data_IF_560234721731
#
_entry.id   IF_560234721731
#
_cell.length_a   1.000
_cell.length_b   1.000
_cell.length_c   1.000
_cell.angle_alpha   90.00
_cell.angle_beta   90.00
_cell.angle_gamma   90.00
#
_symmetry.space_group_name_H-M   'P 1'
#
loop_
_entity.id
_entity.type
_entity.pdbx_description
1 polymer ?
#
# COMPACT_ATOMS: atom_id res chain seq x y z
N UNK A 1 2.18 17.13 23.76
CA UNK A 1 3.12 18.06 24.60
C UNK A 1 4.05 17.53 24.54
N UNK A 2 5.43 17.95 24.13
CA UNK A 2 6.61 16.32 23.79
C UNK A 2 7.28 16.44 25.15
N UNK A 3 6.57 16.01 26.45
CA UNK A 3 7.17 16.07 27.75
C UNK A 3 8.84 15.98 28.14
N UNK A 4 9.61 15.46 26.98
CA UNK A 4 10.88 15.39 26.76
C UNK A 4 12.06 16.42 26.21
N UNK A 5 11.09 17.32 25.25
CA UNK A 5 11.52 18.54 24.43
C UNK A 5 12.65 19.37 25.40
N UNK A 6 12.23 19.27 26.79
CA UNK A 6 13.33 20.59 27.40
C UNK A 6 14.15 19.52 28.92
N UNK A 7 13.95 18.42 28.27
CA UNK A 7 15.18 17.41 29.29
C UNK A 7 16.43 17.10 28.46
N UNK A 8 17.32 17.96 27.80
CA UNK A 8 18.60 17.34 26.94
C UNK A 8 19.07 16.13 27.17
N UNK A 9 19.08 16.09 28.38
CA UNK A 9 20.19 14.58 29.28
C UNK A 9 19.30 13.48 28.80
N UNK A 10 17.54 13.76 28.75
CA UNK A 10 17.12 12.30 28.34
C UNK A 10 16.83 12.56 26.58
N UNK A 11 16.83 13.31 25.90
CA UNK A 11 17.13 13.66 24.38
C UNK A 11 17.88 12.20 23.76
N UNK A 12 18.01 11.39 22.78
CA UNK A 12 18.25 9.65 22.07
C UNK A 12 19.68 10.84 21.62
N UNK A 13 20.23 11.99 21.46
CA UNK A 13 21.01 12.54 20.93
C UNK A 13 22.47 12.85 21.88
N UNK A 14 22.26 12.92 23.25
CA UNK A 14 22.41 13.04 24.44
C UNK A 14 23.80 12.43 24.70
N UNK A 15 22.94 10.60 24.34
CA UNK A 15 23.63 9.45 24.18
C UNK A 15 24.82 8.80 23.63
N UNK A 16 24.89 10.18 22.54
CA UNK A 16 25.83 9.68 20.97
C UNK A 16 27.01 10.39 21.30
N UNK A 17 27.99 9.37 21.22
CA UNK A 17 29.54 9.80 21.32
C UNK A 17 29.48 10.74 20.00
N UNK A 18 30.41 11.72 20.43
CA UNK A 18 30.85 13.12 19.40
C UNK A 18 30.96 12.29 17.91
N UNK A 19 31.68 11.07 17.73
CA UNK A 19 32.37 10.71 16.63
C UNK A 19 30.59 10.02 16.02
N UNK A 20 29.94 9.40 16.68
CA UNK A 20 28.67 9.01 15.80
C UNK A 20 27.64 9.60 15.23
N UNK A 21 27.88 11.48 16.00
CA UNK A 21 26.66 12.44 15.70
C UNK A 21 26.70 12.74 13.78
N UNK A 22 27.74 12.39 13.80
CA UNK A 22 27.99 12.11 12.25
C UNK A 22 27.11 11.24 11.24
N UNK A 23 26.08 10.22 12.00
CA UNK A 23 25.28 9.23 11.87
C UNK A 23 23.74 9.67 11.81
N UNK A 24 23.63 10.75 12.56
CA UNK A 24 22.12 11.08 12.99
C UNK A 24 21.42 11.51 12.09
N UNK A 25 21.45 11.48 10.59
CA UNK A 25 20.96 11.67 9.63
C UNK A 25 20.05 10.51 9.47
N UNK A 26 20.76 9.34 9.31
CA UNK A 26 20.12 7.78 9.71
C UNK A 26 18.64 7.54 10.29
N UNK A 27 19.05 8.26 11.15
CA UNK A 27 17.23 8.34 12.08
C UNK A 27 16.09 9.07 11.52
N UNK A 28 16.80 10.02 10.30
CA UNK A 28 16.04 10.95 10.00
C UNK A 28 15.63 10.46 8.28
N UNK A 29 16.65 9.86 7.73
CA UNK A 29 16.11 8.19 6.84
C UNK A 29 15.17 7.50 7.47
N UNK A 30 15.55 6.73 8.24
CA UNK A 30 14.80 5.39 8.70
C UNK A 30 13.50 6.48 9.22
N UNK A 31 13.32 7.09 10.10
CA UNK A 31 11.74 7.19 10.13
C UNK A 31 11.17 7.97 8.54
N UNK A 32 11.53 8.13 7.89
CA UNK A 32 11.42 8.97 6.18
C UNK A 32 10.36 8.28 5.35
N UNK A 33 11.72 6.69 5.74
CA UNK A 33 11.18 5.82 4.75
C UNK A 33 10.51 4.67 5.60
N UNK A 34 9.64 4.77 6.55
CA UNK A 34 8.65 4.21 7.58
C UNK A 34 7.73 5.03 6.96
N UNK A 35 7.80 6.38 7.32
CA UNK A 35 6.35 7.67 6.92
C UNK A 35 6.02 7.20 5.50
N UNK A 36 6.86 7.07 4.28
CA UNK A 36 6.59 7.12 2.82
C UNK A 36 6.14 5.48 2.55
N UNK A 37 6.76 4.38 3.19
CA UNK A 37 5.90 3.04 2.95
C UNK A 37 4.57 3.41 3.65
N UNK A 38 4.41 3.76 4.75
CA UNK A 38 2.98 3.96 5.30
C UNK A 38 2.32 4.25 4.34
N UNK A 39 2.42 5.98 4.40
CA UNK A 39 1.77 6.77 2.89
C UNK A 39 1.41 6.09 2.05
N UNK A 40 2.19 4.98 0.91
CA UNK A 40 1.95 4.71 -0.04
C UNK A 40 1.11 3.32 -0.06
N UNK A 41 1.45 2.52 1.02
CA UNK A 41 0.22 1.39 1.18
C UNK A 41 -1.01 2.29 1.72
N UNK A 42 -1.29 2.91 2.83
CA UNK A 42 -2.42 3.99 2.64
C UNK A 42 -3.08 4.17 1.31
N UNK A 43 -2.70 4.99 0.65
CA UNK A 43 -2.62 5.67 -1.09
C UNK A 43 -3.29 4.45 -1.37
N UNK A 44 -2.81 3.24 -1.27
CA UNK A 44 -2.81 2.11 -2.25
C UNK A 44 -4.00 1.00 -1.46
N UNK A 45 -4.74 1.24 -0.33
CA UNK A 45 -5.45 0.38 0.05
C UNK A 45 -6.70 1.27 0.05
N UNK A 46 -6.69 2.80 0.23
CA UNK A 46 -7.84 3.98 0.16
C UNK A 46 -8.15 4.10 -1.82
N UNK A 47 -7.18 3.40 -2.63
CA UNK A 47 -7.78 3.71 -3.89
C UNK A 47 -8.54 2.24 -3.99
N UNK A 48 -8.04 1.58 -3.75
CA UNK A 48 -8.80 0.06 -3.79
C UNK A 48 -10.04 -0.23 -2.98
N UNK A 49 -9.97 0.74 -1.89
CA UNK A 49 -11.60 0.92 -1.33
C UNK A 49 -12.46 1.78 -1.97
N UNK A 50 -12.08 3.07 -2.72
CA UNK A 50 -12.93 3.78 -3.34
C UNK A 50 -12.80 3.29 -5.05
N UNK A 51 -12.24 2.43 -5.47
CA UNK A 51 -12.72 1.43 -6.50
C UNK A 51 -13.42 0.86 -6.67
N UNK A 52 -14.05 -0.25 -5.19
CA UNK A 52 -14.79 -0.92 -4.66
C UNK A 52 -16.37 -0.16 -4.74
N UNK A 53 -16.16 0.76 -3.78
CA UNK A 53 -17.35 1.94 -3.84
C UNK A 53 -18.13 2.09 -4.82
N UNK A 54 -17.18 2.59 -6.11
CA UNK A 54 -17.60 2.89 -7.66
C UNK A 54 -18.01 1.49 -7.94
N UNK A 55 -17.73 0.07 -7.75
CA UNK A 55 -18.77 -0.67 -8.47
C UNK A 55 -19.82 -0.92 -7.92
N UNK A 56 -20.19 -0.76 -6.32
CA UNK A 56 -21.51 -0.79 -6.22
C UNK A 56 -22.20 0.58 -6.42
N UNK A 57 -21.64 1.98 -6.42
CA UNK A 57 -22.58 3.08 -6.85
C UNK A 57 -23.58 2.49 -9.13
N UNK A 58 -22.62 1.91 -9.49
CA UNK A 58 -22.89 1.36 -10.44
C UNK A 58 -23.97 0.60 -11.19
N UNK A 59 -23.80 -0.72 -10.11
CA UNK A 59 -24.81 -1.84 -9.56
C UNK A 59 -26.40 -1.40 -9.13
N UNK A 60 -26.05 -0.44 -8.27
CA UNK A 60 -27.11 0.32 -7.99
C UNK A 60 -28.31 0.59 -8.33
N UNK A 61 -27.38 1.67 -9.70
CA UNK A 61 -28.11 2.54 -10.62
C UNK A 61 -29.07 1.47 -12.13
N UNK A 62 -28.63 0.15 -11.79
CA UNK A 62 -29.00 -0.55 -13.06
C UNK A 62 -30.56 -1.32 -12.57
N UNK A 63 -30.36 -1.45 -11.16
CA UNK A 63 -31.25 -2.87 -10.55
C UNK A 63 -31.81 -1.87 -9.53
N UNK A 64 -33.61 -1.66 -10.05
CA UNK A 64 -34.34 -1.26 -8.11
C UNK A 64 -35.13 -2.57 -7.97
N UNK A 65 -34.41 -3.85 -7.78
CA UNK A 65 -35.26 -4.79 -6.91
C UNK A 65 -34.06 -5.48 -6.12
N UNK A 66 -33.53 -5.47 -4.65
CA UNK A 66 -34.79 -6.04 -4.13
C UNK A 66 -34.20 -5.83 -2.22
N UNK A 67 -34.85 -4.82 -1.77
CA UNK A 67 -35.10 -5.18 -0.07
C UNK A 67 -34.80 -6.35 0.29
N UNK A 68 -34.35 -6.79 1.30
CA UNK A 68 -34.18 -7.90 2.46
C UNK A 68 -33.29 -9.12 1.79
N UNK A 69 -32.11 -8.95 2.65
CA UNK A 69 -31.25 -10.35 2.69
C UNK A 69 -30.29 -9.79 3.34
N UNK A 70 -30.72 -9.87 4.91
CA UNK A 70 -29.03 -10.33 5.66
C UNK A 70 -29.06 -11.64 5.61
N UNK A 71 -27.30 -11.91 5.42
CA UNK A 71 -26.71 -12.47 5.91
C UNK A 71 -25.35 -13.35 4.48
N UNK A 72 -25.25 -12.83 3.72
CA UNK A 72 -24.32 -13.42 2.83
C UNK A 72 -23.07 -12.30 3.15
N UNK A 73 -21.48 -13.05 3.67
CA UNK A 73 -20.41 -12.29 4.09
C UNK A 73 -20.12 -11.88 2.86
N UNK A 74 -20.52 -10.32 3.02
CA UNK A 74 -19.59 -9.22 1.94
C UNK A 74 -18.52 -9.36 1.20
N UNK A 75 -18.70 -10.14 0.20
CA UNK A 75 -17.18 -10.54 -1.18
C UNK A 75 -16.63 -9.39 -1.24
N UNK A 76 -17.18 -7.99 -1.30
CA UNK A 76 -16.94 -6.91 -2.08
C UNK A 76 -16.42 -6.39 -1.08
N UNK A 77 -15.89 -6.12 0.48
CA UNK A 77 -15.50 -5.47 1.05
C UNK A 77 -13.88 -5.51 1.05
N UNK A 78 -12.86 -5.03 1.17
CA UNK A 78 -11.65 -4.94 0.90
C UNK A 78 -10.76 -6.21 2.26
N UNK A 79 -10.25 -6.95 2.16
CA UNK A 79 -10.33 -7.75 3.06
C UNK A 79 -8.66 -7.40 3.15
N UNK A 80 -7.31 -6.57 4.22
CA UNK A 80 -6.27 -6.61 4.06
C UNK A 80 -5.61 -7.62 5.23
N UNK A 81 -4.45 -8.23 4.89
CA UNK A 81 -3.80 -9.11 5.42
C UNK A 81 -2.22 -9.07 5.68
N UNK A 82 -1.72 -8.78 7.02
CA UNK A 82 -0.48 -8.25 7.48
C UNK A 82 0.41 -9.35 7.68
N UNK A 83 1.53 -9.95 7.22
CA UNK A 83 2.67 -11.02 7.56
C UNK A 83 3.89 -10.24 8.39
N UNK A 84 3.82 -10.23 10.03
CA UNK A 84 4.74 -10.30 10.39
C UNK A 84 4.02 -7.92 11.20
N UNK A 85 4.08 -8.26 12.45
CA UNK A 85 3.50 -7.21 13.45
C UNK A 85 5.04 -6.88 13.98
N UNK A 86 5.67 -6.77 13.39
CA UNK A 86 7.26 -6.06 13.89
C UNK A 86 7.18 -4.36 13.67
N UNK A 87 7.83 -3.54 13.62
CA UNK A 87 7.72 -2.35 13.98
C UNK A 87 7.35 -1.69 12.69
N UNK A 88 7.41 -2.05 11.52
CA UNK A 88 6.72 -1.87 9.96
C UNK A 88 5.25 -2.35 10.15
N UNK A 89 4.87 -3.29 10.52
CA UNK A 89 3.27 -3.80 10.51
C UNK A 89 2.40 -3.00 11.32
N UNK A 90 3.08 -3.08 12.45
CA UNK A 90 2.71 -2.55 13.41
C UNK A 90 1.83 -1.27 13.25
N UNK A 91 3.04 -0.21 12.83
CA UNK A 91 2.69 1.03 12.03
C UNK A 91 1.70 1.32 10.56
N UNK A 92 2.19 0.07 10.16
CA UNK A 92 0.77 0.24 9.16
C UNK A 92 -0.12 -0.44 9.34
N UNK A 93 -0.60 -1.21 10.31
CA UNK A 93 -2.19 -1.57 11.18
C UNK A 93 -2.44 -0.28 11.55
N UNK A 94 -1.63 0.06 12.57
CA UNK A 94 -2.17 1.87 13.27
C UNK A 94 -2.82 2.50 11.86
N UNK A 95 -2.02 2.99 10.91
CA UNK A 95 -2.16 3.89 10.04
C UNK A 95 -3.24 3.86 8.88
N UNK A 96 -3.39 2.15 8.46
CA UNK A 96 -4.76 1.67 7.70
C UNK A 96 -5.97 1.81 8.56
N UNK A 97 -5.36 1.77 10.06
CA UNK A 97 -6.94 1.90 10.82
C UNK A 97 -7.58 3.17 10.97
N UNK A 98 -6.78 4.03 11.02
CA UNK A 98 -7.30 5.24 11.38
C UNK A 98 -7.18 6.23 9.68
N UNK A 99 -6.60 5.51 8.60
CA UNK A 99 -6.52 6.80 7.22
C UNK A 99 -7.32 5.99 6.58
N UNK A 100 -7.78 4.83 6.79
CA UNK A 100 -8.51 4.10 5.29
C UNK A 100 -10.21 3.69 5.83
N UNK A 101 -10.94 3.82 5.13
CA UNK A 101 -12.17 2.87 5.46
C UNK A 101 -12.06 1.68 5.36
N UNK A 102 -11.48 0.73 6.34
CA UNK A 102 -11.38 -0.45 6.39
C UNK A 102 -11.84 -0.62 7.76
N UNK A 103 -13.00 -1.37 7.82
CA UNK A 103 -13.11 -2.40 9.09
C UNK A 103 -12.29 -2.89 10.12
N UNK A 104 -12.48 -2.69 11.35
CA UNK A 104 -11.47 -3.72 11.82
C UNK A 104 -11.20 -4.80 11.74
N UNK A 105 -12.34 -5.49 11.76
CA UNK A 105 -12.37 -6.88 11.13
C UNK A 105 -11.96 -7.21 9.65
N UNK A 106 -11.66 -6.27 8.88
CA UNK A 106 -11.48 -6.23 7.73
C UNK A 106 -9.83 -6.07 7.36
N UNK A 107 -8.98 -5.82 8.64
CA UNK A 107 -7.94 -6.10 9.01
C UNK A 107 -7.37 -7.53 10.04
N UNK A 108 -6.13 -7.90 9.44
CA UNK A 108 -5.83 -9.00 10.67
C UNK A 108 -4.34 -9.31 9.83
N UNK A 109 -3.43 -9.89 11.45
CA UNK A 109 -2.47 -9.97 11.23
C UNK A 109 -1.79 -11.31 11.54
N UNK A 110 -0.90 -11.68 10.78
CA UNK A 110 -0.27 -12.91 11.34
C UNK A 110 1.64 -12.79 11.79
N UNK A 111 1.85 -12.91 12.84
CA UNK A 111 2.73 -12.81 13.63
C UNK A 111 3.12 -14.13 14.52
N UNK A 112 4.66 -14.25 15.15
CA UNK A 112 4.92 -15.23 15.54
C UNK A 112 4.41 -14.85 17.43
N UNK A 113 4.61 -13.60 17.47
CA UNK A 113 3.94 -13.30 18.50
C UNK A 113 2.77 -12.80 18.96
N UNK A 114 1.67 -12.88 18.46
CA UNK A 114 0.58 -12.59 18.46
C UNK A 114 -0.30 -11.96 19.99
N UNK A 115 0.49 -12.25 20.95
CA UNK A 115 0.31 -11.42 21.97
C UNK A 115 1.06 -10.18 22.69
N UNK A 116 1.60 -10.18 21.30
CA UNK A 116 2.33 -8.69 21.93
C UNK A 116 1.49 -7.56 20.84
N UNK A 117 0.48 -8.02 20.52
CA UNK A 117 -0.55 -7.25 19.53
C UNK A 117 -1.85 -7.43 20.09
N UNK A 118 -1.62 -6.94 22.01
CA UNK A 118 -3.31 -7.11 22.28
C UNK A 118 -3.44 -5.53 21.84
N UNK A 119 -3.15 -4.04 22.00
CA UNK A 119 -3.50 -2.89 21.64
C UNK A 119 -4.61 -3.17 20.19
N UNK A 120 -4.04 -4.50 19.38
CA UNK A 120 -5.12 -4.16 18.22
C UNK A 120 -5.89 -5.33 18.24
N UNK A 121 -5.63 -6.16 19.16
CA UNK A 121 -6.54 -6.94 19.20
C UNK A 121 -8.13 -5.85 20.27
N UNK A 122 -7.75 -5.44 20.73
CA UNK A 122 -8.71 -4.67 21.69
C UNK A 122 -9.37 -3.75 20.77
N UNK A 123 -8.52 -3.16 19.52
CA UNK A 123 -9.41 -2.24 18.20
C UNK A 123 -10.31 -3.25 17.94
N UNK A 124 -10.41 -4.88 17.60
CA UNK A 124 -11.45 -5.43 16.82
C UNK A 124 -10.20 -6.63 15.91
N UNK A 125 -9.12 -6.16 15.56
CA UNK A 125 -7.95 -6.81 14.54
C UNK A 125 -7.52 -8.22 15.24
N UNK A 126 -8.15 -8.97 14.18
CA UNK A 126 -7.83 -10.41 14.29
C UNK A 126 -5.71 -10.61 14.35
N UNK A 127 -5.36 -10.87 15.43
CA UNK A 127 -4.51 -11.37 15.40
C UNK A 127 -4.02 -12.65 15.37
N UNK A 128 -2.88 -13.26 15.02
CA UNK A 128 -3.27 -14.76 14.99
C UNK A 128 -1.30 -15.33 14.62
N UNK A 129 -1.05 -16.60 14.67
CA UNK A 129 -0.33 -16.91 14.22
C UNK A 129 -0.44 -18.06 12.83
N UNK A 130 -0.15 -18.18 11.99
CA UNK A 130 -0.94 -19.05 10.82
C UNK A 130 -1.11 -17.76 9.53
N UNK A 131 -0.12 -18.17 8.95
CA UNK A 131 0.39 -17.78 7.04
C UNK A 131 -0.90 -18.35 6.17
N UNK A 132 -1.13 -19.33 6.25
CA UNK A 132 -1.67 -19.85 5.43
C UNK A 132 -3.74 -19.16 5.14
N UNK A 133 -3.78 -19.50 6.48
CA UNK A 133 -5.32 -18.89 6.67
C UNK A 133 -5.17 -17.51 6.49
N UNK A 134 -4.56 -16.41 6.66
CA UNK A 134 -4.44 -14.74 6.28
C UNK A 134 -4.48 -15.04 5.12
N UNK A 135 -3.50 -15.93 4.22
CA UNK A 135 -3.51 -15.50 2.84
C UNK A 135 -4.53 -16.01 2.31
N UNK A 136 -5.57 -17.30 2.54
CA UNK A 136 -6.57 -17.62 1.92
C UNK A 136 -7.69 -16.69 2.20
N UNK A 137 -7.81 -15.96 2.96
CA UNK A 137 -8.66 -14.82 3.22
C UNK A 137 -8.48 -13.26 2.54
N UNK A 138 -7.46 -13.12 2.73
CA UNK A 138 -6.92 -11.37 1.90
C UNK A 138 -6.89 -11.29 0.50
N UNK A 139 -7.54 -9.84 0.65
CA UNK A 139 -7.30 -9.19 -0.82
C UNK A 139 -6.08 -8.73 -1.29
N UNK A 140 -5.55 -8.43 -0.31
CA UNK A 140 -4.01 -7.54 -0.20
C UNK A 140 -3.25 -8.18 0.62
N UNK A 141 -2.32 -8.51 0.66
CA UNK A 141 -1.54 -9.10 1.67
C UNK A 141 0.21 -8.12 1.56
N UNK A 142 -0.33 -7.74 2.71
CA UNK A 142 1.57 -6.86 3.45
C UNK A 142 2.56 -8.24 3.49
N UNK A 143 3.49 -8.07 3.29
CA UNK A 143 4.73 -8.60 3.19
C UNK A 143 5.35 -7.48 4.52
N UNK A 144 5.39 -7.37 5.98
CA UNK A 144 6.03 -6.80 6.71
C UNK A 144 7.14 -7.68 7.83
N UNK A 145 8.07 -8.65 6.60
CA UNK A 145 8.43 -9.50 7.58
C UNK A 145 10.02 -9.22 7.21
N UNK A 146 11.42 -10.07 8.24
CA UNK A 146 12.55 -10.07 7.84
C UNK A 146 12.96 -10.55 6.18
N UNK A 147 13.92 -9.96 5.85
CA UNK A 147 14.13 -10.86 4.71
C UNK A 147 15.25 -12.40 4.97
N UNK A 148 15.42 -12.58 6.09
CA UNK A 148 15.64 -13.73 6.09
C UNK A 148 14.59 -14.60 6.73
N UNK A 149 13.49 -14.73 7.04
CA UNK A 149 12.12 -15.23 7.23
C UNK A 149 11.39 -15.39 5.84
N UNK A 150 11.59 -14.53 4.96
CA UNK A 150 10.84 -14.59 3.59
C UNK A 150 10.79 -15.68 2.92
N UNK A 151 11.86 -16.75 2.91
CA UNK A 151 12.15 -18.28 2.15
C UNK A 151 10.64 -18.84 2.78
N UNK A 152 11.14 -18.91 4.34
CA UNK A 152 10.16 -20.04 4.76
C UNK A 152 8.52 -19.69 4.63
N UNK A 153 8.31 -18.36 4.55
CA UNK A 153 6.62 -17.96 4.86
C UNK A 153 6.49 -18.04 3.15
N UNK A 154 7.38 -17.63 2.23
CA UNK A 154 6.59 -18.10 0.97
C UNK A 154 6.42 -19.47 0.78
N UNK A 155 7.56 -20.16 0.91
CA UNK A 155 7.11 -21.70 0.71
C UNK A 155 5.70 -22.44 1.89
N UNK A 156 5.41 -21.52 2.69
CA UNK A 156 4.31 -21.48 3.03
C UNK A 156 2.71 -21.85 2.53
N UNK A 157 2.60 -20.12 1.84
CA UNK A 157 2.07 -19.37 1.03
C UNK A 157 1.67 -19.49 -0.02
N UNK A 158 2.48 -19.89 -0.70
CA UNK A 158 3.08 -20.23 -2.26
C UNK A 158 1.59 -20.73 -3.36
N UNK A 159 1.02 -22.07 -2.53
CA UNK A 159 -0.17 -22.91 -2.83
C UNK A 159 -1.31 -21.91 -2.55
N UNK A 160 -1.34 -21.35 -1.86
CA UNK A 160 -2.91 -20.48 -1.35
C UNK A 160 -2.98 -18.79 -2.05
N UNK A 161 -2.34 -18.74 -2.36
CA UNK A 161 -2.16 -16.94 -2.88
C UNK A 161 -3.57 -16.92 -4.45
N UNK A 162 -4.48 -16.67 -3.82
CA UNK A 162 -5.84 -16.58 -5.02
C UNK A 162 -4.56 -15.69 -6.39
N UNK A 163 -5.32 -15.87 -7.57
CA UNK A 163 -4.45 -15.17 -8.49
C UNK A 163 -5.27 -13.83 -8.37
N UNK A 164 -6.10 -13.30 -8.02
CA UNK A 164 -6.69 -12.06 -7.38
C UNK A 164 -5.70 -11.05 -6.00
N UNK A 165 -5.10 -11.53 -5.75
CA UNK A 165 -4.68 -11.46 -4.61
C UNK A 165 -3.13 -10.09 -4.64
N UNK A 166 -3.39 -9.06 -4.46
CA UNK A 166 -2.01 -8.51 -4.73
C UNK A 166 -1.51 -8.60 -3.34
N UNK A 167 0.15 -8.86 -4.06
CA UNK A 167 0.87 -9.11 -2.39
C UNK A 167 1.94 -7.76 -2.35
N UNK A 168 1.60 -6.86 -1.27
CA UNK A 168 2.40 -5.55 -1.39
C UNK A 168 3.75 -5.94 -0.88
N UNK A 169 4.66 -6.11 -1.19
CA UNK A 169 6.43 -6.46 -0.46
C UNK A 169 6.91 -5.38 0.00
N UNK A 170 7.21 -5.02 1.26
CA UNK A 170 8.35 -4.28 1.75
C UNK A 170 9.55 -4.86 2.06
N UNK A 171 9.80 -5.71 1.32
CA UNK A 171 11.14 -6.69 1.95
C UNK A 171 12.22 -6.13 1.07
N UNK A 172 13.18 -5.26 1.68
CA UNK A 172 13.78 -4.11 0.60
C UNK A 172 15.04 -5.19 0.09
N UNK A 173 15.53 -6.16 0.67
CA UNK A 173 16.73 -7.13 -0.42
C UNK A 173 15.94 -8.01 -1.70
N UNK A 174 14.89 -8.02 -1.25
CA UNK A 174 14.21 -9.23 -2.15
C UNK A 174 13.52 -8.62 -3.74
N UNK A 175 14.39 -8.49 -4.94
CA UNK A 175 13.79 -8.03 -6.13
C UNK A 175 12.52 -8.84 -6.51
N UNK A 176 11.62 -7.97 -6.96
CA UNK A 176 10.10 -8.20 -7.69
C UNK A 176 10.34 -10.01 -8.29
N UNK A 177 11.36 -10.23 -8.86
CA UNK A 177 11.23 -11.40 -9.79
C UNK A 177 11.95 -12.31 -9.34
N UNK A 178 12.34 -12.19 -7.82
CA UNK A 178 13.09 -13.70 -7.11
C UNK A 178 11.30 -13.73 -5.75
N UNK A 179 10.67 -12.50 -6.16
CA UNK A 179 9.60 -12.55 -5.25
C UNK A 179 8.42 -13.47 -5.95
N UNK A 180 8.46 -13.23 -7.10
CA UNK A 180 7.55 -14.05 -8.17
C UNK A 180 7.66 -15.56 -8.03
N UNK A 181 9.37 -15.87 -7.86
CA UNK A 181 9.82 -17.02 -8.40
C UNK A 181 9.11 -17.59 -6.58
N UNK A 182 9.64 -17.18 -5.93
CA UNK A 182 9.50 -17.61 -4.44
C UNK A 182 8.05 -17.85 -4.08
N UNK A 183 6.85 -16.87 -4.53
CA UNK A 183 5.57 -16.99 -4.11
C UNK A 183 4.59 -17.74 -5.55
N UNK A 184 5.54 -17.86 -6.27
CA UNK A 184 5.22 -19.02 -7.93
C UNK A 184 3.18 -17.84 -7.84
N UNK A 185 3.57 -16.46 -7.94
CA UNK A 185 2.84 -15.71 -7.63
C UNK A 185 3.18 -14.08 -9.02
N UNK A 186 1.98 -13.66 -9.46
CA UNK A 186 2.69 -12.33 -10.60
C UNK A 186 2.07 -11.03 -9.84
N UNK A 187 0.85 -11.08 -8.73
CA UNK A 187 0.34 -9.39 -8.90
C UNK A 187 0.99 -9.32 -7.50
N UNK A 188 2.21 -8.68 -7.51
CA UNK A 188 2.89 -8.29 -6.98
C UNK A 188 3.65 -6.84 -7.08
N UNK A 189 3.33 -6.00 -6.06
CA UNK A 189 3.65 -4.77 -5.92
C UNK A 189 5.08 -5.02 -4.51
N UNK A 190 6.06 -3.61 -5.13
CA UNK A 190 7.01 -3.09 -4.65
C UNK A 190 7.45 -2.31 -4.46
N UNK A 191 7.40 -1.01 -3.00
CA UNK A 191 7.91 -0.23 -3.67
C UNK A 191 9.36 0.19 -3.14
N UNK A 192 9.89 0.65 -4.20
CA UNK A 192 11.71 0.66 -4.07
C UNK A 192 12.23 2.31 -4.12
N UNK A 193 12.67 2.39 -2.42
CA UNK A 193 13.23 3.59 -2.40
C UNK A 193 14.46 3.91 -2.45
N UNK A 194 15.07 5.12 -2.92
CA UNK A 194 16.45 5.66 -3.04
C UNK A 194 16.25 6.82 -1.70
N UNK A 195 17.52 6.89 -1.08
CA UNK A 195 18.13 8.19 -0.32
C UNK A 195 18.73 8.70 -0.82
N UNK A 196 19.08 10.19 -0.95
CA UNK A 196 19.96 10.93 -1.49
C UNK A 196 21.05 11.61 -0.44
N UNK A 197 21.72 12.22 -0.57
CA UNK A 197 22.86 13.08 -0.08
C UNK A 197 22.50 14.14 0.31
N UNK A 198 22.71 14.75 1.29
CA UNK A 198 22.19 16.09 2.07
C UNK A 198 21.44 16.46 1.44
N UNK A 199 20.09 16.24 2.03
CA UNK A 199 18.74 16.34 1.87
C UNK A 199 18.39 17.03 3.59
N UNK A 200 17.74 17.45 3.42
CA UNK A 200 16.87 18.63 4.60
C UNK A 200 16.01 17.33 5.52
N UNK A 201 16.38 16.99 6.45
CA UNK A 201 15.15 16.16 6.82
C UNK A 201 14.25 16.79 7.55
N UNK A 202 12.77 16.46 7.06
CA UNK A 202 11.58 17.31 7.49
C UNK A 202 10.94 16.21 7.69
N UNK A 203 10.99 14.84 8.47
CA UNK A 203 10.34 13.95 9.04
C UNK A 203 9.98 13.62 10.32
N UNK A 204 11.26 14.73 10.97
CA UNK A 204 10.75 15.24 11.94
C UNK A 204 11.67 14.16 13.08
N UNK A 205 11.18 13.93 14.67
CA UNK A 205 12.30 12.77 15.32
C UNK A 205 10.57 12.27 16.89
N UNK A 206 9.96 12.83 16.87
CA UNK A 206 8.71 12.57 17.84
C UNK A 206 6.77 12.47 17.67
N UNK A 207 6.47 12.67 16.34
CA UNK A 207 5.26 12.55 16.02
C UNK A 207 5.46 10.75 15.56
N UNK A 208 4.14 10.74 16.28
CA UNK A 208 3.36 9.33 15.21
C UNK A 208 3.19 9.14 14.10
N UNK A 209 3.07 8.26 13.65
CA UNK A 209 3.31 7.98 12.02
C UNK A 209 2.17 8.34 11.18
N UNK A 210 0.93 8.15 11.96
CA UNK A 210 -0.69 9.05 11.53
C UNK A 210 -0.61 10.38 11.71
N UNK A 211 0.34 10.80 12.44
CA UNK A 211 -0.24 12.63 12.56
C UNK A 211 1.20 13.09 11.84
N UNK A 212 2.29 12.37 11.86
CA UNK A 212 2.90 13.15 10.53
C UNK A 212 2.19 13.01 9.08
N UNK A 213 1.45 12.13 8.82
CA UNK A 213 0.70 11.92 7.65
C UNK A 213 -0.31 12.89 7.56
N UNK A 214 -0.71 13.57 8.28
CA UNK A 214 -1.61 14.69 8.92
C UNK A 214 -1.34 15.96 8.61
N UNK A 215 0.26 15.82 8.78
CA UNK A 215 1.21 17.54 8.47
C UNK A 215 1.29 17.55 7.00
N UNK A 216 0.98 18.77 6.10
CA UNK A 216 0.96 18.94 4.84
C UNK A 216 2.16 19.06 4.61
N UNK A 217 3.24 19.47 5.20
CA UNK A 217 4.49 19.25 4.42
C UNK A 217 4.99 17.53 4.69
N UNK A 218 4.50 16.94 5.45
CA UNK A 218 4.72 15.36 5.29
C UNK A 218 4.23 14.79 4.28
N UNK A 219 3.28 15.36 4.14
CA UNK A 219 2.16 14.39 3.20
C UNK A 219 2.33 14.92 1.88
N UNK A 220 2.80 16.18 1.69
CA UNK A 220 3.17 16.73 0.33
C UNK A 220 4.63 15.90 0.08
N UNK A 221 5.42 15.61 0.68
CA UNK A 221 6.54 14.96 0.31
C UNK A 221 6.53 13.68 0.36
N UNK A 222 5.44 12.70 0.85
CA UNK A 222 5.55 11.70 0.46
C UNK A 222 4.60 11.27 -0.69
N UNK A 223 4.67 12.33 -1.69
CA UNK A 223 4.31 12.25 -2.81
C UNK A 223 5.37 11.64 -3.64
N UNK A 224 4.96 10.80 -4.92
CA UNK A 224 5.75 9.19 -5.69
C UNK A 224 6.97 10.19 -6.32
N UNK A 225 6.35 11.64 -6.97
CA UNK A 225 7.16 12.82 -7.73
C UNK A 225 7.85 13.65 -6.82
N UNK A 226 7.87 13.68 -5.58
CA UNK A 226 8.10 14.77 -4.70
C UNK A 226 9.54 14.20 -4.22
N UNK A 227 10.91 14.95 -4.65
CA UNK A 227 11.89 14.54 -3.84
C UNK A 227 12.25 15.33 -2.59
N UNK A 228 11.14 15.49 -1.68
CA UNK A 228 11.44 16.35 -0.60
C UNK A 228 11.53 15.60 0.33
N UNK A 229 12.66 15.71 1.57
CA UNK A 229 13.10 14.91 2.58
C UNK A 229 14.32 13.87 1.92
N UNK A 230 14.46 13.98 0.39
CA UNK A 230 15.47 13.28 0.55
C UNK A 230 14.81 11.71 -0.08
N UNK A 231 13.99 10.99 0.20
CA UNK A 231 13.80 9.69 0.06
C UNK A 231 12.65 10.19 -1.08
N UNK A 232 13.51 8.68 -2.31
CA UNK A 232 12.56 9.24 -3.65
C UNK A 232 11.79 7.60 -4.23
N UNK A 233 11.34 7.75 -4.41
CA UNK A 233 10.81 6.80 -5.04
C UNK A 233 10.64 6.59 -6.68
N UNK A 234 10.74 4.85 -6.81
CA UNK A 234 10.80 4.50 -7.76
C UNK A 234 9.64 4.59 -8.63
N UNK A 235 9.32 5.57 -9.90
CA UNK A 235 8.43 5.76 -9.93
C UNK A 235 7.62 4.71 -11.03
N UNK A 236 8.42 3.48 -11.03
CA UNK A 236 8.00 2.23 -11.37
C UNK A 236 6.65 1.82 -10.91
N UNK A 237 6.99 2.05 -9.53
CA UNK A 237 5.79 1.64 -8.58
C UNK A 237 4.13 1.88 -8.68
N UNK A 238 4.19 3.20 -9.48
CA UNK A 238 2.88 3.96 -9.83
C UNK A 238 2.46 2.88 -11.46
N UNK A 239 3.00 2.77 -12.23
CA UNK A 239 2.79 1.98 -13.15
C UNK A 239 2.28 0.68 -12.48
N UNK A 240 2.65 -0.24 -11.38
CA UNK A 240 2.14 -0.94 -10.74
C UNK A 240 1.12 -0.94 -9.85
N UNK A 241 0.79 0.20 -9.34
CA UNK A 241 -0.43 0.35 -8.75
C UNK A 241 -1.75 0.66 -9.57
N UNK A 242 -1.56 1.44 -11.00
CA UNK A 242 -2.08 1.51 -12.23
C UNK A 242 -2.96 -0.36 -13.15
N UNK A 243 -1.73 -1.02 -12.88
CA UNK A 243 -1.45 -2.06 -13.59
C UNK A 243 -3.02 -3.30 -12.19
N UNK A 244 -2.35 -2.86 -11.07
CA UNK A 244 -3.32 -3.83 -9.77
C UNK A 244 -5.06 -3.40 -10.08
N UNK A 245 -5.09 -1.90 -10.29
CA UNK A 245 -6.29 -1.65 -10.67
C UNK A 245 -7.14 -2.09 -11.77
N UNK A 246 -6.42 -2.29 -13.13
CA UNK A 246 -6.40 -2.65 -14.03
C UNK A 246 -6.87 -4.10 -14.06
N UNK A 247 -5.55 -5.09 -13.27
CA UNK A 247 -5.85 -6.89 -13.39
C UNK A 247 -7.53 -6.70 -12.34
N UNK A 248 -7.79 -5.71 -11.40
CA UNK A 248 -8.89 -6.25 -10.94
C UNK A 248 -10.15 -5.78 -11.37
N UNK A 249 -10.17 -4.44 -12.45
CA UNK A 249 -11.10 -4.80 -13.17
C UNK A 249 -11.18 -5.47 -14.26
N UNK A 250 -10.16 -6.08 -14.76
CA UNK A 250 -10.03 -7.00 -15.44
C UNK A 250 -11.13 -8.94 -15.09
N UNK A 251 -10.58 -8.61 -13.61
CA UNK A 251 -10.72 -10.18 -13.25
C UNK A 251 -12.39 -9.61 -12.92
N UNK A 252 -13.24 -8.79 -13.29
CA UNK A 252 -14.24 -8.73 -13.02
C UNK A 252 -15.00 -8.67 -14.41
N UNK A 253 -14.50 -8.50 -15.33
CA UNK A 253 -14.83 -8.65 -16.78
C UNK A 253 -15.42 -7.22 -17.45
N UNK A 254 -14.56 -6.23 -16.96
CA UNK A 254 -14.90 -4.61 -16.95
C UNK A 254 -14.58 -4.62 -18.63
N UNK A 255 -15.48 -3.68 -19.57
CA UNK A 255 -15.02 -3.41 -20.60
C UNK A 255 -14.21 -2.21 -20.65
N UNK A 256 -12.59 -2.16 -21.51
CA UNK A 256 -11.67 -1.16 -21.28
C UNK A 256 -12.37 0.18 -20.94
N UNK A 257 -13.51 0.85 -21.80
CA UNK A 257 -13.60 1.80 -21.83
C UNK A 257 -13.89 2.51 -20.64
N UNK A 258 -14.88 1.40 -19.78
CA UNK A 258 -15.27 2.04 -18.59
C UNK A 258 -14.48 1.67 -17.88
N UNK A 259 -13.29 1.06 -17.83
CA UNK A 259 -11.89 1.14 -16.85
C UNK A 259 -11.64 2.08 -17.15
N UNK A 260 -11.37 2.78 -17.90
CA UNK A 260 -10.73 4.39 -18.04
C UNK A 260 -11.34 5.39 -17.56
N UNK A 261 -12.76 5.26 -18.06
CA UNK A 261 -13.37 6.46 -16.95
C UNK A 261 -13.23 6.30 -15.38
N UNK A 262 -13.44 5.45 -15.11
CA UNK A 262 -13.10 4.68 -13.69
C UNK A 262 -11.50 5.20 -13.24
N UNK A 263 -10.71 4.91 -14.29
CA UNK A 263 -9.49 5.48 -13.72
C UNK A 263 -9.41 6.89 -14.03
N UNK A 264 -9.93 7.79 -15.07
CA UNK A 264 -9.65 9.15 -14.77
C UNK A 264 -10.38 9.49 -13.39
N UNK A 265 -11.59 8.79 -12.97
CA UNK A 265 -12.61 9.50 -12.16
C UNK A 265 -11.51 9.27 -10.16
N UNK A 266 -10.95 8.21 -10.38
CA UNK A 266 -10.09 7.57 -9.19
C UNK A 266 -9.04 8.79 -8.89
N UNK A 267 -8.31 9.01 -10.11
CA UNK A 267 -6.92 9.57 -10.02
C UNK A 267 -7.01 10.78 -10.38
N UNK A 268 -7.69 11.39 -11.52
CA UNK A 268 -7.92 12.75 -11.96
C UNK A 268 -8.64 13.33 -11.54
N UNK A 269 -9.92 13.22 -10.83
CA UNK A 269 -11.17 13.99 -10.56
C UNK A 269 -10.88 15.24 -9.95
N UNK A 270 -9.82 15.64 -8.97
CA UNK A 270 -9.50 16.88 -8.76
C UNK A 270 -9.09 17.66 -8.98
N UNK A 271 -8.09 16.91 -10.38
CA UNK A 271 -7.24 18.25 -11.56
C UNK A 271 -8.27 18.67 -12.43
N UNK A 272 -9.64 17.87 -12.43
CA UNK A 272 -10.28 18.66 -13.24
C UNK A 272 -11.77 19.19 -12.52
N UNK A 273 -11.42 19.56 -11.48
CA UNK A 273 -11.84 20.44 -10.44
C UNK A 273 -10.83 22.06 -10.89
N UNK A 274 -10.01 21.80 -11.22
CA UNK A 274 -8.79 22.81 -11.07
C UNK A 274 -8.77 23.27 -12.34
N UNK A 275 -9.30 22.72 -13.82
CA UNK A 275 -8.80 22.45 -14.78
C UNK A 275 -10.19 24.02 -15.56
N UNK A 276 -9.76 24.84 -15.46
CA UNK A 276 -10.47 26.30 -15.92
C UNK A 276 -11.06 26.17 -17.00
N UNK A 277 -11.94 26.10 -17.63
CA UNK A 277 -12.58 26.20 -19.12
C UNK A 277 -12.28 25.16 -20.21
N UNK A 278 -11.26 25.19 -20.28
CA UNK A 278 -10.58 24.54 -21.46
C UNK A 278 -10.17 22.67 -21.29
N UNK A 279 -11.59 22.23 -20.91
CA UNK A 279 -12.01 20.49 -20.46
C UNK A 279 -10.67 19.92 -21.90
N UNK A 280 -9.98 20.36 -22.60
CA UNK A 280 -9.28 19.49 -23.58
C UNK A 280 -7.49 19.75 -23.05
N UNK A 281 -7.53 20.66 -21.91
CA UNK A 281 -6.09 20.50 -21.90
C UNK A 281 -5.88 19.78 -20.29
N UNK A 282 -6.76 19.37 -19.85
CA UNK A 282 -6.89 18.33 -18.54
C UNK A 282 -6.23 16.92 -19.08
N UNK A 283 -5.28 16.70 -18.05
CA UNK A 283 -5.16 15.07 -18.42
C UNK A 283 -5.64 14.24 -18.17
N UNK A 284 -5.84 13.49 -19.08
CA UNK A 284 -6.49 12.13 -19.11
C UNK A 284 -6.18 11.04 -20.03
N UNK A 285 -6.59 9.97 -18.55
CA UNK A 285 -5.80 8.77 -19.44
C UNK A 285 -6.74 8.27 -20.93
N UNK A 286 -5.93 7.93 -21.41
CA UNK A 286 -6.03 7.84 -23.49
C UNK A 286 -6.00 6.66 -23.91
N UNK A 287 -6.41 5.97 -24.40
CA UNK A 287 -6.25 4.83 -24.93
C UNK A 287 -5.51 4.93 -26.43
N UNK A 288 -3.88 4.53 -26.56
CA UNK A 288 -3.30 5.04 -27.35
C UNK A 288 -3.03 3.47 -28.48
N UNK A 289 -2.45 2.66 -27.69
CA UNK A 289 -2.18 1.12 -28.51
C UNK A 289 -2.40 -0.17 -27.17
N UNK A 290 -2.96 -1.12 -27.93
CA UNK A 290 -3.27 -2.18 -27.67
C UNK A 290 -2.83 -3.39 -27.61
N UNK A 291 -1.54 -2.97 -27.57
CA UNK A 291 -0.54 -4.56 -28.27
C UNK A 291 0.27 -4.57 -27.23
N UNK A 292 0.62 -5.63 -26.27
CA UNK A 292 1.97 -6.49 -25.83
C UNK A 292 2.51 -6.66 -27.03
N UNK A 293 3.71 -5.77 -27.10
CA UNK A 293 4.27 -6.62 -28.89
C UNK A 293 4.64 -7.92 -28.44
N UNK A 294 4.28 -9.01 -27.22
CA UNK A 294 4.81 -10.06 -26.54
C UNK A 294 3.64 -11.25 -27.19
N UNK A 295 1.96 -10.65 -26.99
CA UNK A 295 0.99 -11.08 -27.64
C UNK A 295 0.84 -11.16 -29.07
N UNK A 296 1.19 -10.02 -29.97
CA UNK A 296 1.32 -9.96 -31.14
C UNK A 296 2.01 -10.88 -31.84
N UNK A 297 3.36 -10.83 -31.42
CA UNK A 297 4.41 -12.11 -32.04
C UNK A 297 3.62 -13.63 -31.33
N UNK A 298 2.77 -13.69 -30.28
CA UNK A 298 2.22 -15.57 -30.28
C UNK A 298 1.58 -15.64 -30.71
N UNK A 299 0.18 -14.31 -31.53
CA UNK A 299 -1.10 -14.79 -32.47
C UNK A 299 -0.29 -15.23 -33.38
N UNK A 300 0.42 -14.60 -34.17
CA UNK A 300 1.22 -14.64 -35.69
C UNK A 300 1.75 -16.25 -35.44
N UNK A 301 2.01 -16.81 -34.84
CA UNK A 301 2.16 -18.55 -34.67
C UNK A 301 1.85 -19.08 -34.46
N UNK A 302 0.19 -19.15 -34.64
CA UNK A 302 -0.66 -19.93 -34.18
C UNK A 302 -1.57 -20.10 -35.26
N UNK A 303 -1.20 -19.51 -36.57
CA UNK A 303 -1.90 -19.61 -37.70
C UNK A 303 -1.06 -20.20 -38.33
#
# INVERSE_FOLDING_TARGET
>A
MDMLGDLESLQFEYGIQEEDRSWLYLQGRSRGLMIKACAHATFFCKLLCNLRESFHEKQTSSCPLTGLLTGIPDDDELKVGIIGGGHLGKQLARVLLQLVPIPAENLRISTRRPEALDEFQKLGIQCFYHNPYLVDWANVLFLCCLPSQLPNICLEIQTRLEKGCIVYSFVAAVPVARLKLLLNHTNILRPQYQCVENFVNIWGANKDITAALQDPVILQATCPYSPAGGIILNIKWLEGVLYAVLNICTARDMPHLQVLQLLNELLLSVHFEDCEKDGASCPKFQLHDFVSQIYSKNLSQRS
#
